data_IF_422266111917
#
_entry.id   IF_422266111917
#
_cell.length_a   1.000
_cell.length_b   1.000
_cell.length_c   1.000
_cell.angle_alpha   90.00
_cell.angle_beta   90.00
_cell.angle_gamma   90.00
#
_symmetry.space_group_name_H-M   'P 1'
#
loop_
_entity.id
_entity.type
_entity.pdbx_description
1 polymer ?
#
# COMPACT_ATOMS: atom_id res chain seq x y z
N UNK A 1 -7.06 15.42 -20.77
CA UNK A 1 -7.66 15.11 -19.19
C UNK A 1 -7.85 13.98 -18.77
N UNK A 2 -7.29 13.42 -17.63
CA UNK A 2 -7.53 11.69 -17.81
C UNK A 2 -7.53 11.99 -15.62
N UNK A 3 -9.41 12.26 -16.13
CA UNK A 3 -9.73 12.42 -14.41
C UNK A 3 -9.68 10.83 -14.08
N UNK A 4 -8.54 10.49 -13.30
CA UNK A 4 -7.86 9.58 -12.41
C UNK A 4 -9.04 9.61 -10.99
N UNK A 5 -10.27 9.16 -11.49
CA UNK A 5 -10.71 8.68 -10.56
C UNK A 5 -10.62 7.42 -10.07
N UNK A 6 -9.34 7.41 -8.88
CA UNK A 6 -9.33 5.45 -8.31
C UNK A 6 -9.70 5.96 -6.84
N UNK A 7 -11.42 5.64 -7.15
CA UNK A 7 -11.73 4.92 -6.34
C UNK A 7 -11.57 4.70 -4.72
N UNK A 8 -12.04 5.81 -3.41
CA UNK A 8 -11.72 5.28 -2.37
C UNK A 8 -12.09 3.86 -1.62
N UNK A 9 -12.49 3.07 -2.67
CA UNK A 9 -12.44 1.66 -2.31
C UNK A 9 -11.83 0.65 -1.98
N UNK A 10 -10.18 0.82 -1.66
CA UNK A 10 -8.93 -0.04 -2.06
C UNK A 10 -8.86 -0.61 -0.57
N UNK A 11 -9.52 -0.09 0.59
CA UNK A 11 -9.17 -0.03 1.83
C UNK A 11 -8.96 -1.36 2.56
N UNK A 12 -9.44 -2.61 2.34
CA UNK A 12 -9.40 -3.91 2.25
C UNK A 12 -9.12 -4.81 1.55
N UNK A 13 -8.86 -4.76 0.13
CA UNK A 13 -8.44 -5.75 -0.79
C UNK A 13 -7.29 -6.51 -0.81
N UNK A 14 -7.19 -7.39 -0.98
CA UNK A 14 -5.95 -8.31 -1.15
C UNK A 14 -5.07 -7.54 -2.19
N UNK A 15 -4.32 -6.51 -2.15
CA UNK A 15 -3.64 -6.25 -3.22
C UNK A 15 -2.67 -7.52 -4.27
N UNK A 16 -2.39 -7.60 -5.56
CA UNK A 16 -1.86 -8.60 -6.23
C UNK A 16 -0.01 -8.21 -5.65
N UNK A 17 0.30 -9.16 -6.07
CA UNK A 17 2.49 -9.13 -5.87
C UNK A 17 2.94 -7.65 -6.66
N UNK A 18 2.56 -7.38 -8.00
CA UNK A 18 2.85 -6.52 -8.51
C UNK A 18 1.98 -4.87 -8.05
N UNK A 19 0.96 -4.71 -7.03
CA UNK A 19 0.68 -3.88 -6.72
C UNK A 19 1.85 -3.65 -5.43
N UNK A 20 1.84 -4.83 -4.39
CA UNK A 20 2.70 -5.17 -3.05
C UNK A 20 3.89 -4.57 -3.92
N UNK A 21 4.62 -4.72 -4.99
CA UNK A 21 6.11 -4.50 -5.44
C UNK A 21 5.91 -3.01 -5.67
N UNK A 22 4.81 -2.60 -6.05
CA UNK A 22 4.85 -0.63 -6.51
C UNK A 22 4.89 0.15 -5.00
N UNK A 23 3.79 -0.74 -3.96
CA UNK A 23 3.58 0.40 -3.00
C UNK A 23 4.82 0.29 -2.13
N UNK A 24 5.39 -1.10 -2.47
CA UNK A 24 6.97 -0.95 -1.50
C UNK A 24 7.85 -0.04 -2.28
N UNK A 25 8.09 0.14 -3.18
CA UNK A 25 8.91 1.28 -4.14
C UNK A 25 8.32 2.44 -3.79
N UNK A 26 7.33 3.36 -3.97
CA UNK A 26 6.45 3.95 -3.53
C UNK A 26 6.82 4.47 -1.92
N UNK A 27 6.93 3.86 -1.03
CA UNK A 27 7.00 3.69 0.35
C UNK A 27 8.75 4.27 0.58
N UNK A 28 9.72 3.45 -0.19
CA UNK A 28 11.03 3.60 -0.05
C UNK A 28 11.12 4.85 -0.49
N UNK A 29 10.49 5.51 -1.83
CA UNK A 29 10.98 6.67 -2.31
C UNK A 29 10.30 7.84 -1.30
N UNK A 30 9.33 7.58 -0.61
CA UNK A 30 9.18 8.87 0.74
C UNK A 30 9.67 8.58 1.85
N UNK A 31 10.34 6.91 1.93
CA UNK A 31 10.92 7.09 3.57
C UNK A 31 11.85 7.93 3.91
N UNK A 32 12.88 8.58 3.12
CA UNK A 32 13.82 9.17 3.02
C UNK A 32 13.30 11.05 3.22
N UNK A 33 12.22 11.44 2.53
CA UNK A 33 12.15 12.93 2.11
C UNK A 33 11.34 13.96 3.54
N UNK A 34 11.21 14.67 3.27
CA UNK A 34 10.41 15.45 4.28
C UNK A 34 8.77 15.54 3.75
N UNK A 35 8.10 14.71 4.68
CA UNK A 35 6.60 14.34 4.44
C UNK A 35 5.76 14.97 4.92
N UNK A 36 5.04 15.71 3.91
CA UNK A 36 3.96 16.58 4.50
C UNK A 36 2.63 15.32 5.22
N UNK A 37 2.18 15.79 6.58
CA UNK A 37 1.10 15.04 6.98
C UNK A 37 -0.20 14.40 6.23
N UNK A 38 -0.24 15.09 5.30
CA UNK A 38 -1.41 14.10 4.24
C UNK A 38 -0.58 12.99 3.61
N UNK A 39 0.85 12.86 3.43
CA UNK A 39 1.85 11.93 3.01
C UNK A 39 2.46 10.64 3.82
N UNK A 40 1.89 11.35 4.69
CA UNK A 40 2.13 10.55 6.42
C UNK A 40 1.37 9.58 6.40
N UNK A 41 -0.36 10.66 6.27
CA UNK A 41 -1.52 9.32 6.43
C UNK A 41 -1.60 8.58 5.32
N UNK A 42 -0.93 8.81 3.82
CA UNK A 42 -0.85 7.79 3.06
C UNK A 42 0.28 6.88 3.25
N UNK A 43 1.34 7.15 3.46
CA UNK A 43 2.41 6.07 4.27
C UNK A 43 1.53 5.39 5.12
N UNK A 44 0.97 5.44 6.18
CA UNK A 44 0.21 5.02 6.90
C UNK A 44 -0.63 3.73 6.33
N UNK A 45 -1.57 4.38 5.22
CA UNK A 45 -2.01 3.43 4.47
C UNK A 45 -1.38 2.45 3.81
N UNK A 46 -0.18 2.44 2.92
CA UNK A 46 0.33 2.00 2.39
C UNK A 46 1.24 0.56 3.29
N UNK A 47 1.49 1.00 4.22
CA UNK A 47 1.75 0.02 5.49
C UNK A 47 0.33 -0.89 5.53
N UNK A 48 -0.51 -0.64 6.10
CA UNK A 48 -1.80 -1.51 6.47
C UNK A 48 -1.79 -2.47 5.23
N UNK A 49 -1.77 -1.81 3.90
CA UNK A 49 -1.83 -2.60 2.43
C UNK A 49 -0.52 -3.80 2.79
N UNK A 50 0.69 -3.38 2.91
CA UNK A 50 1.22 -4.02 2.91
C UNK A 50 1.36 -5.20 4.10
N UNK A 51 1.33 -5.06 5.25
CA UNK A 51 0.61 -5.74 6.29
C UNK A 51 -0.44 -6.86 6.10
N UNK A 52 -1.21 -6.46 5.74
CA UNK A 52 -2.80 -7.36 5.16
C UNK A 52 -2.25 -8.35 4.50
N UNK A 53 -1.44 -7.56 3.12
CA UNK A 53 -0.83 -9.05 1.81
C UNK A 53 -0.03 -9.88 2.59
N UNK A 54 1.06 -9.38 3.65
CA UNK A 54 2.01 -10.34 4.25
C UNK A 54 1.15 -11.28 5.32
N UNK A 55 0.56 -11.05 5.85
CA UNK A 55 -0.28 -11.48 6.98
C UNK A 55 -1.73 -12.83 5.72
N UNK A 56 -2.11 -12.41 5.13
CA UNK A 56 -2.34 -13.26 4.57
C UNK A 56 -1.85 -14.41 3.65
N UNK A 57 -0.58 -13.92 2.91
CA UNK A 57 0.61 -14.43 2.52
C UNK A 57 0.98 -15.62 3.97
N UNK A 58 1.05 -15.25 4.38
CA UNK A 58 1.26 -16.13 6.16
C UNK A 58 0.46 -16.91 6.55
N UNK A 59 -0.67 -16.77 6.48
CA UNK A 59 -2.06 -17.49 6.39
C UNK A 59 -2.22 -18.74 5.71
N UNK A 60 -1.82 -18.39 4.48
CA UNK A 60 -1.78 -19.48 3.42
C UNK A 60 -0.74 -20.68 3.47
N UNK A 61 0.68 -20.24 4.23
CA UNK A 61 1.66 -21.24 4.38
C UNK A 61 1.48 -22.24 5.69
N UNK A 62 0.13 -21.72 6.14
CA UNK A 62 -0.07 -22.81 7.53
C UNK A 62 -0.84 -23.67 7.61
N UNK A 63 -1.11 -23.93 6.02
CA UNK A 63 -2.35 -24.94 6.14
C UNK A 63 -1.55 -26.43 5.27
#
# INVERSE_FOLDING_TARGET
MFEKEIEEEADTKLISKAEYDAIVAEFDLMWNRTTTPQEQSRMERMIRLIDAFENSRNSRRKN
#
